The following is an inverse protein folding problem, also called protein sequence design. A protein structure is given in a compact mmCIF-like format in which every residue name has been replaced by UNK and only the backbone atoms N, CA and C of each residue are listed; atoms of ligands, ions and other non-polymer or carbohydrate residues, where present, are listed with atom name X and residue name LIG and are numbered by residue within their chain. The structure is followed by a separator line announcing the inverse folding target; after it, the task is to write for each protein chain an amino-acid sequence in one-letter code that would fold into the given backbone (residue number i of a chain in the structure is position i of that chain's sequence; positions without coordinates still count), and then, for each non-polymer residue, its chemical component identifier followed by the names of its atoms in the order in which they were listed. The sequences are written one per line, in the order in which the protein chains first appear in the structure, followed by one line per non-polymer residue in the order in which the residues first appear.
data_IF_719511029519
#
_entry.id   IF_719511029519
#
_cell.length_a   1.000
_cell.length_b   1.000
_cell.length_c   1.000
_cell.angle_alpha   90.00
_cell.angle_beta   90.00
_cell.angle_gamma   90.00
#
_symmetry.space_group_name_H-M   'P 1'
#
loop_
_entity.id
_entity.type
_entity.pdbx_description
1 polymer ?
#
# COMPACT_ATOMS: atom_id res chain seq x y z
N UNK A 1 -15.45 -11.08 -2.01
CA UNK A 1 -14.71 -10.13 -2.67
C UNK A 1 -14.85 -11.10 -3.69
N UNK A 2 -14.52 -10.20 -5.06
CA UNK A 2 -14.98 -10.64 -6.15
C UNK A 2 -13.51 -10.37 -7.10
N UNK A 3 -12.89 -9.76 -7.12
CA UNK A 3 -11.30 -9.76 -7.15
C UNK A 3 -10.95 -8.83 -6.70
N UNK A 4 -8.66 -8.54 -6.35
CA UNK A 4 -8.27 -7.95 -6.36
C UNK A 4 -7.50 -7.47 -7.47
N UNK A 5 -6.60 -6.05 -7.15
CA UNK A 5 -5.54 -5.61 -7.85
C UNK A 5 -4.35 -5.20 -7.26
N UNK A 6 -3.26 -5.47 -7.44
CA UNK A 6 -1.93 -4.73 -6.67
C UNK A 6 -1.22 -4.08 -7.43
N UNK A 7 -1.37 -3.07 -7.86
CA UNK A 7 -0.01 -2.25 -8.57
C UNK A 7 0.79 -2.11 -7.83
N UNK A 8 2.17 -2.12 -8.35
CA UNK A 8 3.33 -2.09 -7.47
C UNK A 8 4.54 -1.06 -8.69
N UNK A 9 4.95 0.48 -8.13
CA UNK A 9 5.92 0.91 -9.10
C UNK A 9 7.01 1.36 -8.24
N UNK A 10 8.44 0.95 -8.75
CA UNK A 10 9.46 1.46 -8.37
C UNK A 10 9.81 3.07 -8.92
N UNK A 11 10.18 3.84 -8.26
CA UNK A 11 11.43 5.36 -9.13
C UNK A 11 12.61 4.83 -9.07
N UNK A 12 13.46 5.37 -9.82
CA UNK A 12 15.19 5.69 -9.78
C UNK A 12 15.41 6.79 -8.75
N UNK A 13 14.26 7.37 -8.01
CA UNK A 13 14.60 8.50 -6.79
C UNK A 13 14.32 7.64 -5.73
N UNK A 14 14.71 6.47 -5.30
CA UNK A 14 14.13 5.87 -4.15
C UNK A 14 13.25 5.83 -3.37
N UNK A 15 11.71 5.81 -4.40
CA UNK A 15 10.73 6.44 -4.20
C UNK A 15 10.07 4.85 -4.79
N UNK A 16 8.55 4.94 -4.34
CA UNK A 16 7.73 3.62 -4.54
C UNK A 16 6.15 4.85 -4.70
N UNK A 17 5.33 3.16 -5.36
CA UNK A 17 3.87 3.64 -4.94
C UNK A 17 3.20 2.17 -5.14
N UNK A 18 2.78 1.78 -3.94
CA UNK A 18 1.65 0.58 -3.93
C UNK A 18 0.30 0.92 -3.48
N UNK A 19 -0.06 -0.15 -4.55
CA UNK A 19 -1.94 0.36 -4.57
C UNK A 19 -2.36 -0.69 -4.54
N UNK A 20 -3.45 -1.16 -3.40
CA UNK A 20 -4.09 -2.25 -3.69
C UNK A 20 -5.89 -1.95 -3.30
N UNK A 21 -6.13 -2.81 -4.07
CA UNK A 21 -7.56 -2.51 -4.38
C UNK A 21 -8.04 -3.90 -4.70
N UNK A 22 -9.32 -4.20 -3.68
CA UNK A 22 -10.53 -5.23 -3.74
C UNK A 22 -11.24 -4.64 -3.96
N UNK A 23 -12.37 -5.55 -5.38
CA UNK A 23 -14.01 -5.40 -5.33
C UNK A 23 -14.74 -6.26 -4.69
N UNK A 24 -15.73 -5.94 -4.03
CA UNK A 24 -16.51 -6.93 -3.48
C UNK A 24 -17.98 -6.99 -3.90
N UNK A 25 -18.61 -7.99 -3.01
CA UNK A 25 -20.11 -8.64 -4.08
C UNK A 25 -21.19 -7.55 -4.60
N UNK A 26 -21.13 -6.38 -4.11
CA UNK A 26 -22.28 -5.11 -4.33
C UNK A 26 -21.21 -3.87 -5.09
N UNK A 27 -19.83 -4.27 -5.76
CA UNK A 27 -19.06 -3.24 -6.43
C UNK A 27 -18.85 -2.26 -5.32
N UNK A 28 -18.78 -2.76 -4.24
CA UNK A 28 -18.04 -1.59 -2.72
C UNK A 28 -16.60 -1.85 -2.84
N UNK A 29 -15.58 -1.02 -3.37
CA UNK A 29 -14.31 -1.13 -3.21
C UNK A 29 -13.79 -0.87 -1.70
N UNK A 30 -12.57 -1.23 -1.51
CA UNK A 30 -11.82 -1.13 -0.44
C UNK A 30 -10.35 -1.14 -0.78
N UNK A 31 -9.87 0.26 -0.75
CA UNK A 31 -8.55 0.70 -1.76
C UNK A 31 -7.76 0.96 -0.62
N UNK A 32 -5.86 0.74 -0.46
CA UNK A 32 -5.68 1.29 0.21
C UNK A 32 -3.93 1.69 -0.48
N UNK A 33 -3.23 3.04 0.08
CA UNK A 33 -2.43 3.08 -0.92
C UNK A 33 -0.95 3.03 0.18
N UNK A 34 0.07 2.82 -0.76
CA UNK A 34 1.37 3.32 0.11
C UNK A 34 2.54 3.70 -0.73
N UNK A 35 2.64 5.08 -0.06
CA UNK A 35 3.62 5.50 -1.00
C UNK A 35 4.87 6.63 -0.64
N UNK A 36 5.80 6.35 -1.15
CA UNK A 36 7.03 7.26 -0.31
C UNK A 36 7.49 8.26 -2.06
N UNK A 37 8.12 9.66 -1.76
CA UNK A 37 8.49 9.99 -2.66
C UNK A 37 9.70 11.10 -2.08
N UNK A 38 10.85 10.42 -2.27
CA UNK A 38 11.71 11.09 -1.33
C UNK A 38 12.39 12.13 -1.91
N UNK A 39 12.64 13.60 -1.54
CA UNK A 39 13.48 14.66 -2.27
C UNK A 39 14.26 15.51 -0.84
N UNK A 40 15.03 16.61 -1.42
CA UNK A 40 16.20 17.11 -0.93
C UNK A 40 15.19 17.56 0.91
N UNK A 41 13.91 17.75 1.02
CA UNK A 41 13.44 18.47 2.15
C UNK A 41 12.46 17.35 3.31
N UNK A 42 12.56 16.24 2.37
CA UNK A 42 10.94 15.27 2.75
C UNK A 42 11.36 13.51 2.11
N UNK A 43 11.26 12.41 3.47
CA UNK A 43 11.84 11.46 3.11
C UNK A 43 10.97 10.41 3.53
N UNK A 44 9.38 11.21 3.65
CA UNK A 44 8.60 10.16 4.36
C UNK A 44 7.49 9.52 3.32
N UNK A 45 7.17 8.15 4.11
CA UNK A 45 6.19 7.70 3.82
C UNK A 45 4.64 7.71 4.36
N UNK A 46 3.69 7.56 3.06
CA UNK A 46 2.39 7.52 3.47
C UNK A 46 1.47 7.10 3.10
N UNK A 47 0.65 6.35 4.08
CA UNK A 47 -0.29 5.55 3.99
C UNK A 47 -1.68 6.30 3.86
N UNK A 48 -2.39 5.81 2.79
CA UNK A 48 -3.40 6.15 2.05
C UNK A 48 -4.55 4.72 3.03
N UNK A 49 -5.12 5.13 4.04
CA UNK A 49 -6.06 4.26 4.72
C UNK A 49 -7.55 3.83 4.13
N UNK A 50 -7.48 2.67 3.84
CA UNK A 50 -8.74 1.84 3.42
C UNK A 50 -10.21 2.43 4.43
N UNK A 51 -11.14 2.65 3.94
CA UNK A 51 -11.71 1.32 2.62
C UNK A 51 -11.52 2.18 1.50
N UNK A 52 -11.40 4.11 1.66
CA UNK A 52 -11.60 4.66 0.15
C UNK A 52 -10.48 5.18 -0.35
N UNK A 53 -9.33 4.67 0.58
CA UNK A 53 -7.62 5.76 0.86
C UNK A 53 -7.99 7.42 0.66
N UNK A 54 -8.81 7.84 1.38
CA UNK A 54 -9.17 9.33 1.77
C UNK A 54 -8.34 9.59 2.75
N UNK A 55 -8.08 9.23 3.81
CA UNK A 55 -7.35 9.58 4.73
C UNK A 55 -5.76 9.27 4.77
N UNK A 56 -4.51 10.09 5.16
CA UNK A 56 -3.11 10.07 5.18
C UNK A 56 -2.66 9.83 6.72
N UNK A 57 -2.43 8.97 6.46
CA UNK A 57 -1.10 9.16 7.90
C UNK A 57 0.35 9.14 7.19
N UNK A 58 1.28 9.28 8.03
CA UNK A 58 2.59 9.51 7.97
C UNK A 58 2.59 7.63 9.16
N UNK A 59 3.49 7.09 7.76
CA UNK A 59 4.05 5.70 8.63
C UNK A 59 5.86 5.35 8.09
N UNK A 60 6.02 4.63 8.89
CA UNK A 60 7.80 3.62 8.96
C UNK A 60 7.80 2.66 8.37
N UNK A 61 8.50 2.41 7.35
CA UNK A 61 8.96 1.17 7.18
C UNK A 61 10.03 0.68 8.01
N UNK A 62 10.82 -0.37 8.72
CA UNK A 62 11.61 -0.96 9.32
C UNK A 62 12.98 -0.65 8.06
N UNK A 63 12.83 -1.13 7.22
CA UNK A 63 13.99 -1.01 5.43
C UNK A 63 12.77 -0.56 4.20
N UNK A 64 13.48 0.41 3.80
CA UNK A 64 13.04 0.95 2.29
C UNK A 64 13.86 -0.06 1.42
N UNK A 65 14.47 -0.64 1.35
CA UNK A 65 14.89 -1.92 0.19
C UNK A 65 13.69 -2.53 -0.57
N UNK A 66 13.71 -2.66 -1.77
CA UNK A 66 12.35 -2.73 -2.50
C UNK A 66 11.79 -4.17 -2.15
N UNK A 67 12.57 -5.40 -1.73
CA UNK A 67 12.24 -6.17 -1.55
C UNK A 67 11.64 -6.66 -0.49
N UNK A 68 12.21 -5.88 0.86
CA UNK A 68 11.89 -5.93 2.21
C UNK A 68 10.26 -4.78 2.35
N UNK A 69 10.15 -3.47 1.24
CA UNK A 69 8.32 -2.89 1.11
C UNK A 69 8.05 -4.10 0.68
N UNK A 70 8.17 -4.44 0.00
CA UNK A 70 7.81 -6.02 -0.95
C UNK A 70 6.66 -6.86 -0.08
N UNK A 71 7.57 -7.30 0.97
CA UNK A 71 7.53 -9.03 2.05
C UNK A 71 6.38 -7.79 3.26
N UNK A 72 7.25 -6.69 3.14
CA UNK A 72 6.26 -6.39 4.33
C UNK A 72 4.83 -5.98 4.04
N UNK A 73 4.84 -5.67 2.70
CA UNK A 73 3.42 -5.25 2.77
C UNK A 73 2.84 -6.20 1.75
N UNK A 74 3.33 -6.96 0.94
CA UNK A 74 2.46 -8.63 0.95
C UNK A 74 2.01 -9.36 2.07
N UNK A 75 2.47 -9.24 3.42
CA UNK A 75 2.47 -10.00 4.30
C UNK A 75 1.20 -9.37 5.04
N UNK A 76 0.88 -7.86 5.34
CA UNK A 76 -0.06 -6.92 5.95
C UNK A 76 -1.05 -7.20 4.82
N UNK A 77 -1.32 -7.52 3.35
CA UNK A 77 -2.44 -7.79 2.30
C UNK A 77 -3.02 -9.21 2.97
N UNK A 78 -2.03 -10.32 3.46
CA UNK A 78 -2.21 -11.83 3.82
C UNK A 78 -2.72 -11.93 4.84
N UNK A 79 -1.96 -10.83 5.49
CA UNK A 79 -2.63 -10.74 7.15
C UNK A 79 -4.43 -10.28 6.70
N UNK A 80 -4.96 -8.94 6.26
CA UNK A 80 -6.01 -8.93 6.04
C UNK A 80 -6.79 -9.70 5.59
N UNK A 81 -6.59 -10.74 4.55
CA UNK A 81 -7.39 -11.10 3.47
C UNK A 81 -7.84 -12.63 4.56
N UNK A 82 -6.62 -13.00 5.72
CA UNK A 82 -6.84 -14.25 6.44
C UNK A 82 -7.51 -14.21 7.59
N UNK A 83 -8.30 -12.27 8.06
CA UNK A 83 -8.94 -11.90 8.62
C UNK A 83 -10.73 -11.81 8.40
N UNK A 84 -10.42 -11.79 6.71
CA UNK A 84 -11.87 -11.93 5.61
C UNK A 84 -12.47 -13.17 5.57
N UNK A 85 -12.06 -14.32 6.06
CA UNK A 85 -12.25 -15.44 6.24
C UNK A 85 -12.82 -15.97 7.33
#
# INVERSE_FOLDING_TARGET
MTAARLDIRWFATDGFSIHSVETRADNDTWECQRDRHPNAHRTRLRFHEPPSGADIIEVELASVHPLEVYSTIMNAIKQRIDHLR
#
